data_IF_986855322682
#
_entry.id   IF_986855322682
#
_cell.length_a   1.000
_cell.length_b   1.000
_cell.length_c   1.000
_cell.angle_alpha   90.00
_cell.angle_beta   90.00
_cell.angle_gamma   90.00
#
_symmetry.space_group_name_H-M   'P 1'
#
loop_
_entity.id
_entity.type
_entity.pdbx_description
1 polymer ?
#
# COMPACT_ATOMS: atom_id res chain seq x y z
N UNK A 1 -20.32 -19.95 42.76
CA UNK A 1 -21.02 -18.67 41.40
C UNK A 1 -21.75 -19.55 41.07
N UNK A 2 -23.58 -19.83 41.31
CA UNK A 2 -24.24 -20.20 40.63
C UNK A 2 -24.12 -20.32 38.74
N UNK A 3 -23.72 -21.38 38.16
CA UNK A 3 -23.48 -21.41 36.71
C UNK A 3 -24.71 -20.77 35.88
N UNK A 4 -24.41 -19.41 35.37
CA UNK A 4 -25.59 -18.64 34.45
C UNK A 4 -25.70 -19.71 33.12
N UNK A 5 -26.16 -20.74 32.49
CA UNK A 5 -25.91 -21.34 31.29
C UNK A 5 -27.54 -21.21 30.71
N UNK A 6 -28.22 -20.63 31.27
CA UNK A 6 -29.71 -20.36 30.53
C UNK A 6 -28.97 -18.87 28.96
N UNK A 7 -29.56 -19.92 27.85
CA UNK A 7 -29.89 -18.90 26.99
C UNK A 7 -30.23 -18.89 26.06
N UNK A 8 -32.30 -18.42 26.59
CA UNK A 8 -32.96 -18.28 26.02
C UNK A 8 -33.98 -18.23 27.67
N UNK A 9 -34.60 -16.52 27.17
CA UNK A 9 -35.33 -16.43 28.29
C UNK A 9 -36.90 -16.51 27.26
N UNK A 10 -37.99 -17.29 28.09
CA UNK A 10 -39.25 -16.58 27.43
C UNK A 10 -39.90 -15.70 27.21
N UNK A 11 -40.32 -15.02 26.30
CA UNK A 11 -41.31 -13.72 26.48
C UNK A 11 -42.25 -13.79 27.50
N UNK A 12 -42.43 -12.85 28.56
CA UNK A 12 -43.33 -12.82 29.78
C UNK A 12 -43.00 -14.01 30.31
N UNK A 13 -42.21 -14.54 30.68
CA UNK A 13 -42.24 -15.71 31.80
C UNK A 13 -41.13 -15.51 32.26
N UNK A 14 -40.58 -16.65 33.51
CA UNK A 14 -39.61 -16.57 34.22
C UNK A 14 -38.38 -17.55 34.38
N UNK A 15 -39.26 -18.82 33.37
CA UNK A 15 -38.27 -19.87 32.65
C UNK A 15 -37.25 -19.42 31.85
N UNK A 16 -36.57 -20.14 32.25
CA UNK A 16 -35.19 -20.02 31.33
C UNK A 16 -34.46 -21.13 30.96
N UNK A 17 -34.10 -21.19 29.81
CA UNK A 17 -33.55 -22.52 28.94
C UNK A 17 -32.15 -22.56 28.71
N UNK A 18 -31.47 -23.40 28.22
CA UNK A 18 -30.46 -23.83 27.73
C UNK A 18 -30.23 -24.38 26.28
N UNK A 19 -30.50 -23.89 25.24
CA UNK A 19 -31.00 -24.08 23.71
C UNK A 19 -29.34 -24.15 22.95
N UNK A 20 -28.78 -23.10 23.10
CA UNK A 20 -26.78 -23.18 22.97
C UNK A 20 -25.87 -24.21 23.45
N UNK A 21 -25.29 -24.91 23.15
CA UNK A 21 -24.05 -25.47 23.23
C UNK A 21 -22.79 -25.38 22.32
N UNK A 22 -21.78 -25.22 22.75
CA UNK A 22 -20.23 -25.51 22.19
C UNK A 22 -19.93 -26.87 22.50
N UNK A 23 -19.50 -27.26 21.24
CA UNK A 23 -19.10 -28.47 20.86
C UNK A 23 -17.04 -28.96 20.94
N UNK A 24 -16.48 -29.37 21.31
CA UNK A 24 -15.49 -29.49 21.69
C UNK A 24 -14.89 -31.06 21.41
N UNK A 25 -13.84 -31.32 20.42
CA UNK A 25 -13.22 -32.28 20.45
C UNK A 25 -13.06 -33.27 21.83
N UNK A 26 -12.91 -34.78 21.93
CA UNK A 26 -12.91 -34.70 23.11
C UNK A 26 -11.02 -34.89 23.76
N UNK A 27 -10.48 -34.73 22.74
CA UNK A 27 -8.63 -34.08 23.11
C UNK A 27 -8.46 -33.08 23.44
N UNK A 28 -9.37 -31.79 23.26
CA UNK A 28 -9.60 -30.64 23.86
C UNK A 28 -10.24 -30.40 25.35
N UNK A 29 -10.62 -31.41 25.91
CA UNK A 29 -11.75 -31.53 26.99
C UNK A 29 -10.95 -30.34 28.15
N UNK A 30 -9.99 -30.64 28.45
CA UNK A 30 -9.02 -30.13 29.69
C UNK A 30 -8.35 -28.24 28.86
N UNK A 31 -8.40 -28.10 27.77
CA UNK A 31 -8.32 -26.63 27.46
C UNK A 31 -9.34 -25.78 27.90
N UNK A 32 -10.51 -26.03 27.77
CA UNK A 32 -12.14 -26.04 27.80
C UNK A 32 -11.30 -25.23 29.80
N UNK A 33 -11.62 -24.02 30.19
CA UNK A 33 -11.55 -23.22 31.26
C UNK A 33 -12.97 -22.48 31.87
N UNK A 34 -13.48 -22.47 31.03
CA UNK A 34 -15.26 -21.91 31.67
C UNK A 34 -15.73 -21.78 30.25
N UNK A 35 -17.20 -21.85 31.16
CA UNK A 35 -18.43 -21.80 30.01
C UNK A 35 -19.48 -21.28 30.66
N UNK A 36 -19.90 -19.86 30.28
CA UNK A 36 -20.80 -19.11 31.10
C UNK A 36 -21.68 -18.15 29.50
N UNK A 37 -22.87 -17.57 29.66
CA UNK A 37 -23.68 -16.70 29.33
C UNK A 37 -23.49 -15.14 29.47
N UNK A 38 -23.06 -14.48 28.43
CA UNK A 38 -23.05 -13.03 28.77
C UNK A 38 -24.65 -12.23 28.91
N UNK A 39 -25.99 -12.21 29.74
CA UNK A 39 -27.02 -11.45 29.69
C UNK A 39 -26.62 -9.94 29.11
N UNK A 40 -25.71 -9.34 29.78
CA UNK A 40 -25.36 -7.99 29.34
C UNK A 40 -25.16 -7.43 28.57
N UNK A 41 -24.40 -8.86 27.31
CA UNK A 41 -24.25 -8.64 25.82
C UNK A 41 -25.09 -8.29 24.97
N UNK A 42 -25.60 -6.91 24.33
CA UNK A 42 -26.30 -7.07 23.40
C UNK A 42 -26.26 -6.75 21.99
N UNK A 43 -26.80 -7.75 21.43
CA UNK A 43 -26.60 -8.79 20.23
C UNK A 43 -27.49 -8.87 19.37
N UNK A 44 -28.41 -7.77 19.27
CA UNK A 44 -29.59 -8.51 18.56
C UNK A 44 -30.48 -9.14 18.45
N UNK A 45 -30.08 -10.42 19.43
CA UNK A 45 -31.02 -11.49 19.30
C UNK A 45 -31.46 -11.89 20.57
N UNK A 46 -32.55 -12.46 20.61
CA UNK A 46 -33.25 -13.17 21.82
C UNK A 46 -32.28 -14.32 22.65
N UNK A 47 -31.34 -14.67 21.62
CA UNK A 47 -30.47 -15.19 23.09
C UNK A 47 -29.37 -14.63 23.66
N UNK A 48 -28.54 -14.72 24.87
CA UNK A 48 -27.65 -14.90 25.49
C UNK A 48 -26.25 -15.11 25.07
N UNK A 49 -25.67 -14.73 24.33
CA UNK A 49 -24.10 -14.65 24.04
C UNK A 49 -23.45 -15.88 25.17
N UNK A 50 -23.40 -16.93 24.34
CA UNK A 50 -22.61 -18.20 25.18
C UNK A 50 -21.17 -17.97 24.63
N UNK A 51 -20.12 -17.97 25.63
CA UNK A 51 -18.87 -17.73 25.78
C UNK A 51 -18.44 -18.92 26.48
N UNK A 52 -17.21 -19.47 25.65
CA UNK A 52 -16.24 -20.36 26.35
C UNK A 52 -14.75 -20.04 26.78
N UNK A 53 -14.32 -19.95 28.12
CA UNK A 53 -12.32 -19.90 27.47
C UNK A 53 -12.24 -20.92 27.47
N UNK A 54 -10.92 -20.84 26.57
CA UNK A 54 -10.19 -21.74 26.41
C UNK A 54 -9.01 -21.31 26.44
N UNK A 55 -8.03 -22.49 26.78
CA UNK A 55 -5.88 -22.47 27.00
C UNK A 55 -5.98 -23.55 26.32
N UNK A 56 -5.11 -22.98 25.39
CA UNK A 56 -4.50 -23.88 24.13
C UNK A 56 -2.99 -23.72 24.24
N UNK A 57 -2.39 -24.35 24.09
CA UNK A 57 -0.86 -24.17 23.98
C UNK A 57 -0.52 -23.80 22.42
N UNK A 58 -0.23 -22.84 21.70
CA UNK A 58 -0.04 -22.80 20.25
C UNK A 58 0.94 -22.16 19.70
N UNK A 59 1.83 -22.75 18.99
CA UNK A 59 2.98 -21.75 18.61
C UNK A 59 2.25 -20.68 18.25
N UNK A 60 3.00 -19.53 19.31
CA UNK A 60 2.54 -18.18 18.97
C UNK A 60 3.23 -17.65 17.80
N UNK A 61 2.12 -17.22 16.13
CA UNK A 61 2.85 -16.98 15.11
C UNK A 61 2.96 -15.48 15.61
N UNK A 62 4.17 -15.39 15.94
CA UNK A 62 4.34 -13.64 16.03
C UNK A 62 4.35 -12.55 14.36
N UNK A 63 3.22 -12.31 14.80
CA UNK A 63 3.11 -11.50 13.20
C UNK A 63 4.04 -10.32 13.57
N UNK A 64 5.16 -10.47 12.99
CA UNK A 64 6.08 -9.14 12.51
C UNK A 64 5.18 -8.18 11.81
N UNK A 65 4.63 -7.21 12.22
CA UNK A 65 4.47 -5.90 11.63
C UNK A 65 3.48 -5.31 12.19
N UNK A 66 3.16 -4.01 12.57
CA UNK A 66 1.90 -3.08 12.98
C UNK A 66 2.26 -2.67 11.34
N UNK A 67 1.37 -2.83 10.29
CA UNK A 67 1.35 -2.24 9.47
C UNK A 67 1.63 -0.67 9.45
N UNK A 68 2.65 -0.04 8.66
CA UNK A 68 3.11 1.49 8.68
C UNK A 68 1.68 2.00 9.02
N UNK A 69 1.57 2.75 9.83
CA UNK A 69 0.30 4.09 9.47
C UNK A 69 0.47 4.69 8.71
N UNK A 70 -0.13 4.96 7.26
CA UNK A 70 -0.13 5.42 6.12
C UNK A 70 -0.67 7.13 6.61
N UNK A 71 -0.12 7.89 5.83
CA UNK A 71 -0.29 9.35 6.29
C UNK A 71 -2.16 9.58 5.38
N UNK A 72 -2.77 10.67 6.24
CA UNK A 72 -4.09 10.94 5.67
C UNK A 72 -3.87 11.92 4.31
N UNK A 73 -3.80 11.58 3.37
CA UNK A 73 -3.77 12.19 2.19
C UNK A 73 -5.05 13.23 2.50
N UNK A 74 -5.96 12.92 2.63
CA UNK A 74 -7.50 13.73 1.94
C UNK A 74 -7.37 14.80 3.61
N UNK A 75 -6.82 14.40 4.55
CA UNK A 75 -6.24 15.91 5.23
C UNK A 75 -5.32 16.53 4.82
N UNK A 76 -4.39 15.83 4.32
CA UNK A 76 -3.31 16.32 3.18
C UNK A 76 -3.49 17.25 1.87
N UNK A 77 -4.77 17.05 1.46
CA UNK A 77 -5.17 17.90 0.21
C UNK A 77 -5.92 19.00 1.04
N UNK A 78 -6.97 19.11 1.91
CA UNK A 78 -7.39 20.11 2.58
C UNK A 78 -6.74 21.20 3.74
N UNK A 79 -5.22 21.05 3.83
CA UNK A 79 -4.64 21.59 4.87
C UNK A 79 -3.68 22.29 3.84
N UNK A 80 -3.27 21.86 2.53
CA UNK A 80 -2.62 22.31 1.40
C UNK A 80 -1.72 23.34 1.51
N UNK A 81 -2.58 24.45 1.94
CA UNK A 81 -1.97 25.90 1.96
C UNK A 81 -1.15 25.93 2.90
N UNK A 82 -2.08 25.86 4.27
CA UNK A 82 -1.07 25.63 5.48
C UNK A 82 0.37 25.07 5.20
N UNK A 83 0.24 23.62 5.00
CA UNK A 83 1.03 22.68 4.79
C UNK A 83 2.41 23.58 3.41
N UNK A 84 2.14 23.96 2.60
CA UNK A 84 3.05 24.71 1.88
C UNK A 84 3.54 25.88 2.29
N UNK A 85 2.25 26.81 3.13
CA UNK A 85 3.53 28.33 4.01
C UNK A 85 4.09 27.57 5.22
N UNK A 86 4.40 26.63 5.78
CA UNK A 86 4.94 26.09 7.12
C UNK A 86 6.09 25.54 6.16
N UNK A 87 6.14 24.70 4.81
CA UNK A 87 7.49 24.15 4.83
C UNK A 87 7.82 25.02 3.88
N UNK A 88 7.67 25.97 3.28
CA UNK A 88 7.83 27.72 2.37
C UNK A 88 9.50 28.10 3.42
N UNK A 89 8.49 28.58 4.51
CA UNK A 89 9.43 28.89 5.67
C UNK A 89 10.51 28.06 6.58
N UNK A 90 10.01 26.93 6.83
CA UNK A 90 11.07 25.91 7.42
C UNK A 90 11.95 24.96 6.35
N UNK A 91 12.04 25.59 4.69
CA UNK A 91 12.77 24.88 4.02
C UNK A 91 13.89 25.92 3.56
N UNK A 92 13.34 27.31 3.46
CA UNK A 92 13.59 28.46 3.64
C UNK A 92 14.97 28.93 4.40
N UNK A 93 14.65 28.52 5.40
CA UNK A 93 15.78 29.08 6.55
C UNK A 93 16.80 27.72 6.68
N UNK A 94 16.71 27.09 5.60
CA UNK A 94 17.89 25.97 6.04
C UNK A 94 18.87 26.69 5.28
N UNK A 95 19.79 27.41 6.01
CA UNK A 95 20.89 27.86 5.62
C UNK A 95 21.68 27.08 5.12
N UNK A 96 22.16 27.20 3.43
CA UNK A 96 23.09 25.84 3.42
C UNK A 96 24.56 26.22 3.18
N UNK A 97 25.32 25.94 3.89
CA UNK A 97 26.78 25.63 3.27
C UNK A 97 27.61 24.38 3.97
N UNK A 98 27.23 23.82 4.97
CA UNK A 98 27.98 23.08 5.64
C UNK A 98 27.30 20.67 5.94
N UNK A 99 27.06 20.13 5.05
CA UNK A 99 27.27 19.00 4.89
C UNK A 99 27.43 18.53 3.36
N UNK A 100 27.53 17.03 3.68
CA UNK A 100 27.38 15.68 2.78
C UNK A 100 25.65 15.65 2.29
N UNK A 101 26.13 14.75 1.54
CA UNK A 101 24.33 14.69 0.81
C UNK A 101 23.08 13.80 2.05
N UNK A 102 23.79 13.20 2.48
CA UNK A 102 23.23 12.11 3.66
C UNK A 102 22.44 13.92 4.60
N UNK A 103 23.39 15.03 5.32
CA UNK A 103 23.35 15.74 6.03
C UNK A 103 21.73 16.38 5.46
N UNK A 104 22.61 17.20 4.15
CA UNK A 104 21.05 17.54 3.58
C UNK A 104 20.01 16.81 3.82
N UNK A 105 20.06 15.72 2.92
CA UNK A 105 18.84 14.91 3.26
C UNK A 105 17.87 14.76 4.24
N UNK A 106 18.61 14.46 5.33
CA UNK A 106 18.18 14.46 6.68
C UNK A 106 17.48 15.79 7.27
N UNK A 107 18.41 17.08 6.82
CA UNK A 107 17.47 17.50 7.18
C UNK A 107 16.00 18.40 6.59
N UNK A 108 16.34 18.26 5.32
CA UNK A 108 14.62 18.44 4.32
C UNK A 108 13.54 17.27 5.05
N UNK A 109 14.44 16.29 5.15
CA UNK A 109 13.02 15.26 4.70
C UNK A 109 12.47 15.10 6.52
N UNK A 110 13.52 15.26 8.09
CA UNK A 110 12.84 15.75 9.01
C UNK A 110 12.08 16.72 9.32
N UNK A 111 12.30 18.04 8.10
CA UNK A 111 11.64 18.75 8.11
C UNK A 111 10.16 18.59 7.69
N UNK A 112 10.57 18.46 6.55
CA UNK A 112 8.83 17.54 5.77
C UNK A 112 8.03 16.85 6.72
N UNK A 113 9.06 15.60 7.50
CA UNK A 113 8.16 14.70 8.15
C UNK A 113 7.49 15.43 9.33
N UNK A 114 7.76 16.50 10.16
CA UNK A 114 7.10 16.99 11.02
C UNK A 114 6.64 18.04 10.76
N UNK A 115 6.58 18.55 9.70
CA UNK A 115 5.75 19.21 9.34
C UNK A 115 4.05 19.06 8.66
N UNK A 116 4.33 17.19 8.01
CA UNK A 116 2.71 16.60 8.21
C UNK A 116 2.75 15.87 9.43
N UNK A 117 3.79 15.66 10.21
CA UNK A 117 3.09 15.14 11.70
C UNK A 117 2.52 16.16 12.31
N UNK A 118 2.99 17.11 12.39
CA UNK A 118 1.86 18.13 13.26
C UNK A 118 0.52 18.65 12.52
N UNK A 119 0.43 19.15 11.08
CA UNK A 119 -0.80 19.53 10.52
C UNK A 119 -1.25 18.28 10.08
N UNK A 120 -0.86 17.26 9.43
CA UNK A 120 -1.73 16.67 9.15
C UNK A 120 -2.04 15.38 9.87
N UNK A 121 -0.82 14.31 10.38
CA UNK A 121 -1.06 13.03 10.65
C UNK A 121 -1.26 12.06 10.04
N UNK A 122 -1.41 10.52 11.02
CA UNK A 122 -1.75 9.27 10.28
C UNK A 122 -3.12 8.94 10.57
N UNK A 123 -3.58 8.65 9.20
CA UNK A 123 -5.10 7.76 8.96
C UNK A 123 -5.15 6.75 10.58
N UNK A 124 -6.31 7.22 11.48
CA UNK A 124 -6.86 6.74 12.36
C UNK A 124 -7.17 5.55 12.23
N UNK A 125 -6.96 4.25 12.44
CA UNK A 125 -7.95 3.17 11.93
C UNK A 125 -8.50 3.15 13.23
N UNK A 126 -9.99 3.50 12.58
CA UNK A 126 -11.55 3.62 12.71
C UNK A 126 -12.10 2.15 12.55
N UNK A 127 -11.98 1.20 13.54
CA UNK A 127 -12.07 0.06 13.27
C UNK A 127 -13.53 -0.14 12.77
N UNK A 128 -14.07 0.67 12.58
CA UNK A 128 -15.70 0.65 12.55
C UNK A 128 -16.61 1.07 11.36
N UNK A 129 -17.48 0.95 10.87
CA UNK A 129 -18.18 0.92 9.46
C UNK A 129 -18.27 2.07 9.09
N UNK A 130 -17.92 2.59 7.73
CA UNK A 130 -17.60 4.27 7.73
C UNK A 130 -18.79 4.91 7.65
N UNK A 131 -20.28 4.43 8.14
CA UNK A 131 -21.48 4.93 8.53
C UNK A 131 -22.21 4.93 9.58
N UNK A 132 -20.71 4.61 10.84
CA UNK A 132 -21.73 4.35 12.49
C UNK A 132 -20.89 5.74 13.09
N UNK A 133 -21.96 6.69 13.13
CA UNK A 133 -21.42 8.02 13.78
C UNK A 133 -21.38 7.96 15.57
N UNK A 134 -21.02 9.39 16.05
CA UNK A 134 -21.05 9.21 17.53
C UNK A 134 -21.96 8.95 18.14
N UNK A 135 -23.26 9.75 17.53
CA UNK A 135 -24.62 9.29 17.89
C UNK A 135 -25.11 8.46 18.17
N UNK A 136 -25.03 7.46 17.03
CA UNK A 136 -25.59 5.95 16.99
C UNK A 136 -24.65 5.06 18.13
N UNK A 137 -23.50 5.45 18.45
CA UNK A 137 -22.62 4.79 19.54
C UNK A 137 -23.76 4.99 21.01
N UNK A 138 -23.66 6.61 21.11
CA UNK A 138 -24.31 7.35 22.69
C UNK A 138 -25.55 6.41 22.64
N UNK A 139 -26.52 5.88 21.55
CA UNK A 139 -27.72 5.70 21.17
C UNK A 139 -27.95 3.97 21.58
N UNK A 140 -26.44 3.11 21.27
CA UNK A 140 -26.48 1.88 21.61
C UNK A 140 -25.96 1.93 22.88
N UNK A 141 -25.08 2.19 23.53
CA UNK A 141 -25.01 2.18 25.02
C UNK A 141 -25.79 2.71 25.94
N UNK A 142 -27.09 3.37 25.32
CA UNK A 142 -28.27 3.93 25.95
C UNK A 142 -29.07 2.65 25.99
N UNK A 143 -29.46 2.39 25.28
CA UNK A 143 -30.04 0.86 24.39
C UNK A 143 -29.79 -0.20 25.79
N UNK A 144 -28.35 -0.18 26.08
CA UNK A 144 -27.99 -1.61 26.65
C UNK A 144 -28.14 -1.46 27.94
N UNK A 145 -28.74 -0.17 28.55
CA UNK A 145 -28.88 0.24 30.19
C UNK A 145 -30.04 -0.35 30.37
N UNK A 146 -30.82 -0.35 29.81
CA UNK A 146 -32.30 -0.87 29.44
C UNK A 146 -32.44 -2.19 29.05
N UNK A 147 -31.88 -2.80 28.76
CA UNK A 147 -31.86 -4.49 28.25
C UNK A 147 -32.49 -5.22 28.94
N UNK A 148 -31.89 -5.05 30.55
CA UNK A 148 -32.62 -6.41 31.21
C UNK A 148 -33.07 -5.50 32.06
N UNK A 149 -34.00 -3.89 31.94
CA UNK A 149 -34.97 -4.13 32.73
C UNK A 149 -36.40 -4.66 32.33
N UNK A 150 -36.76 -5.05 33.54
CA UNK A 150 -37.64 -5.81 33.45
C UNK A 150 -39.29 -5.32 33.91
N UNK A 151 -39.29 -3.68 33.52
CA UNK A 151 -40.45 -2.97 33.66
C UNK A 151 -41.03 -2.60 32.34
N UNK A 152 -42.48 -2.28 32.27
CA UNK A 152 -43.33 -1.77 30.93
C UNK A 152 -42.85 -0.47 30.45
N UNK A 153 -42.20 0.36 31.82
CA UNK A 153 -41.22 1.47 30.98
C UNK A 153 -40.39 1.20 30.29
N UNK A 154 -39.13 0.82 30.96
CA UNK A 154 -38.50 0.03 30.31
C UNK A 154 -38.03 -0.84 29.22
N UNK A 155 -38.98 -1.55 29.05
CA UNK A 155 -38.96 -2.43 27.38
C UNK A 155 -39.93 -1.57 26.74
N UNK A 156 -40.05 -0.42 26.75
CA UNK A 156 -40.86 0.57 25.48
C UNK A 156 -39.61 1.91 25.39
N UNK A 157 -39.03 2.14 26.49
CA UNK A 157 -37.48 3.18 25.85
C UNK A 157 -36.45 1.97 25.61
N UNK A 158 -36.57 0.41 25.68
CA UNK A 158 -35.29 -0.50 24.85
C UNK A 158 -35.98 -0.92 23.05
N UNK A 159 -37.71 -0.59 23.39
CA UNK A 159 -37.97 -1.30 21.69
C UNK A 159 -38.54 0.40 21.18
N UNK A 160 -37.93 1.84 21.93
CA UNK A 160 -37.94 2.96 21.11
C UNK A 160 -36.32 3.08 20.72
N UNK A 161 -35.52 2.99 21.88
CA UNK A 161 -34.30 3.03 21.03
C UNK A 161 -33.91 2.23 20.17
N UNK A 162 -34.16 0.77 20.04
CA UNK A 162 -34.00 -0.33 18.94
C UNK A 162 -34.09 0.30 17.63
N UNK A 163 -35.75 1.37 17.43
CA UNK A 163 -36.35 1.54 16.19
C UNK A 163 -35.72 2.46 15.90
N UNK A 164 -35.37 3.49 16.54
CA UNK A 164 -34.65 4.81 16.30
C UNK A 164 -32.82 4.12 16.00
N UNK A 165 -32.26 3.57 16.24
CA UNK A 165 -31.35 2.57 15.80
C UNK A 165 -30.82 1.86 14.38
N UNK A 166 -32.52 1.70 14.27
CA UNK A 166 -32.53 1.04 13.38
C UNK A 166 -32.63 1.78 12.31
N UNK A 167 -33.56 2.66 12.11
CA UNK A 167 -33.97 3.51 11.04
C UNK A 167 -32.78 4.29 10.88
N UNK A 168 -31.71 5.11 11.92
CA UNK A 168 -30.57 5.50 11.75
C UNK A 168 -29.45 4.56 10.97
N UNK A 169 -29.07 3.66 11.38
CA UNK A 169 -28.39 2.31 10.80
C UNK A 169 -28.91 2.33 9.08
N UNK A 170 -30.25 2.35 8.72
CA UNK A 170 -30.75 2.01 7.95
C UNK A 170 -30.47 3.15 6.96
N UNK A 171 -30.63 4.35 7.27
CA UNK A 171 -30.57 5.55 6.63
C UNK A 171 -28.81 5.72 6.20
N UNK A 172 -28.23 5.60 6.89
CA UNK A 172 -26.66 5.95 7.01
C UNK A 172 -26.00 5.15 5.99
N UNK A 173 -26.79 3.75 6.38
CA UNK A 173 -26.08 2.87 4.95
C UNK A 173 -26.76 2.83 3.69
N UNK A 174 -28.10 3.61 3.81
CA UNK A 174 -28.34 3.71 2.01
C UNK A 174 -27.65 5.53 1.57
N UNK A 175 -27.61 6.23 2.89
CA UNK A 175 -26.77 7.69 2.32
C UNK A 175 -24.97 6.85 1.95
N UNK A 176 -24.48 6.41 2.32
CA UNK A 176 -23.03 5.36 2.63
C UNK A 176 -23.04 5.15 0.92
N UNK A 177 -23.79 3.98 0.27
CA UNK A 177 -23.94 3.52 -0.51
C UNK A 177 -24.47 4.37 -1.65
N UNK A 178 -25.34 5.21 -1.29
CA UNK A 178 -25.80 6.21 -2.53
C UNK A 178 -24.37 6.96 -2.98
N UNK A 179 -23.92 7.47 -2.41
CA UNK A 179 -22.43 8.33 -2.11
C UNK A 179 -21.52 7.56 -2.81
N UNK A 180 -21.43 6.29 -2.51
CA UNK A 180 -20.04 5.46 -3.83
C UNK A 180 -21.03 4.91 -4.83
N UNK A 181 -22.09 4.67 -5.06
CA UNK A 181 -22.94 4.90 -6.76
C UNK A 181 -22.52 6.17 -7.22
N UNK A 182 -22.90 7.59 -6.83
CA UNK A 182 -22.58 8.70 -7.19
C UNK A 182 -21.09 9.16 -8.28
N UNK A 183 -20.60 8.70 -7.00
CA UNK A 183 -18.47 8.60 -6.99
C UNK A 183 -18.37 7.46 -8.71
N UNK A 184 -19.03 6.10 -8.54
CA UNK A 184 -18.91 5.37 -9.52
C UNK A 184 -19.30 5.87 -10.62
N UNK A 185 -20.72 6.66 -10.18
CA UNK A 185 -21.13 7.22 -12.18
C UNK A 185 -20.61 8.25 -12.74
N UNK A 186 -19.94 8.98 -11.36
CA UNK A 186 -18.89 10.48 -12.00
C UNK A 186 -17.68 10.03 -12.64
N UNK A 187 -17.28 8.95 -12.25
CA UNK A 187 -15.63 7.90 -12.87
C UNK A 187 -16.07 7.27 -13.94
N UNK A 188 -17.75 7.14 -14.64
CA UNK A 188 -17.84 6.76 -15.81
C UNK A 188 -18.16 7.54 -16.65
N UNK A 189 -18.90 8.51 -16.72
CA UNK A 189 -18.90 9.83 -16.96
C UNK A 189 -17.63 10.61 -17.72
N UNK A 190 -16.15 10.52 -16.31
CA UNK A 190 -15.32 11.00 -16.77
C UNK A 190 -14.31 10.37 -17.63
N UNK A 191 -15.19 9.12 -17.91
CA UNK A 191 -13.87 8.36 -18.51
C UNK A 191 -13.09 7.43 -17.51
N UNK A 192 -13.21 7.31 -16.26
CA UNK A 192 -12.32 7.41 -15.66
C UNK A 192 -12.12 5.53 -15.07
N UNK A 193 -12.22 4.78 -15.71
CA UNK A 193 -13.13 3.44 -15.34
C UNK A 193 -11.90 2.74 -14.61
N UNK A 194 -10.43 2.94 -14.58
CA UNK A 194 -9.62 2.83 -13.08
C UNK A 194 -10.41 2.94 -12.20
N UNK A 195 -10.74 4.12 -11.98
CA UNK A 195 -11.01 4.74 -10.39
C UNK A 195 -12.63 3.90 -10.22
N UNK A 196 -13.43 3.81 -11.36
CA UNK A 196 -14.77 3.49 -11.39
C UNK A 196 -14.65 1.86 -11.18
N UNK A 197 -14.02 0.87 -10.93
CA UNK A 197 -13.99 -0.31 -10.74
C UNK A 197 -13.03 -1.10 -9.83
N UNK A 198 -12.00 0.07 -9.18
CA UNK A 198 -11.98 -0.11 -8.05
C UNK A 198 -12.99 0.60 -6.79
N UNK A 199 -13.50 1.25 -6.89
CA UNK A 199 -15.00 1.79 -6.41
C UNK A 199 -16.01 0.55 -6.23
N UNK A 200 -16.09 -0.08 -7.72
CA UNK A 200 -17.08 -1.40 -7.43
C UNK A 200 -17.03 -2.07 -6.77
N UNK A 201 -15.46 -2.45 -7.11
CA UNK A 201 -14.68 -3.58 -5.81
C UNK A 201 -14.87 -3.13 -4.07
N UNK A 202 -15.33 -2.10 -3.57
CA UNK A 202 -15.50 -1.45 -2.68
C UNK A 202 -16.88 -1.95 -2.14
N UNK A 203 -17.82 -2.15 -3.05
CA UNK A 203 -19.24 -2.14 -3.13
C UNK A 203 -19.04 -4.17 -2.90
N UNK A 204 -18.69 -4.39 -4.38
CA UNK A 204 -18.84 -5.85 -4.36
C UNK A 204 -18.04 -6.60 -3.05
N UNK A 205 -18.69 -7.90 -2.87
CA UNK A 205 -17.56 -9.17 -2.47
C UNK A 205 -16.00 -9.11 -2.50
N UNK A 206 -15.79 -8.64 -1.06
CA UNK A 206 -14.63 -9.30 -0.29
C UNK A 206 -14.61 -10.67 -0.61
N UNK A 207 -14.31 -11.53 -1.81
CA UNK A 207 -14.09 -12.82 -2.11
C UNK A 207 -13.30 -12.89 -0.49
N UNK A 208 -13.82 -13.39 0.53
CA UNK A 208 -12.91 -13.94 1.41
C UNK A 208 -12.26 -14.99 0.99
N UNK A 209 -10.78 -14.48 0.35
CA UNK A 209 -9.81 -15.43 0.22
C UNK A 209 -9.06 -15.20 1.73
N UNK A 210 -9.89 -16.27 2.51
CA UNK A 210 -9.67 -15.91 4.06
C UNK A 210 -7.96 -16.23 3.88
N UNK A 211 -7.46 -15.33 4.20
CA UNK A 211 -6.29 -14.87 4.39
C UNK A 211 -5.49 -16.37 4.34
N UNK A 212 -5.38 -17.29 2.71
CA UNK A 212 -4.95 -18.69 2.91
C UNK A 212 -3.18 -17.97 2.99
N UNK A 213 -2.78 -18.41 4.71
CA UNK A 213 -1.35 -18.58 5.01
C UNK A 213 -0.58 -19.46 4.15
N UNK A 214 -0.71 -19.26 2.88
CA UNK A 214 0.07 -19.92 1.84
C UNK A 214 1.22 -19.72 2.31
N UNK A 215 1.81 -20.35 3.10
CA UNK A 215 3.00 -20.55 3.46
C UNK A 215 4.21 -20.81 1.99
N UNK A 216 5.52 -19.66 2.57
CA UNK A 216 6.57 -20.08 1.23
C UNK A 216 6.92 -21.57 1.44
N UNK A 217 7.37 -22.44 -0.15
CA UNK A 217 8.04 -23.37 -0.02
C UNK A 217 9.75 -22.79 0.12
N UNK A 218 10.72 -23.95 1.28
CA UNK A 218 11.68 -23.33 1.34
C UNK A 218 12.23 -24.62 -0.06
N UNK A 219 13.52 -24.48 -0.12
CA UNK A 219 14.12 -25.01 -1.42
C UNK A 219 14.52 -27.03 -1.20
N UNK A 220 13.84 -26.66 -0.28
CA UNK A 220 13.31 -29.00 0.33
C UNK A 220 12.05 -29.20 -0.15
N UNK A 221 11.04 -28.03 -0.54
CA UNK A 221 9.61 -28.26 -0.69
C UNK A 221 8.68 -28.37 0.22
N UNK A 222 9.18 -27.60 1.95
CA UNK A 222 8.64 -27.73 2.83
C UNK A 222 8.09 -26.36 2.91
N UNK A 223 6.43 -26.34 3.26
CA UNK A 223 5.99 -25.09 3.33
C UNK A 223 5.90 -24.45 4.79
N UNK A 224 6.87 -23.57 4.79
CA UNK A 224 6.98 -22.28 5.88
C UNK A 224 5.74 -21.52 6.13
N UNK A 225 5.49 -21.27 7.36
CA UNK A 225 4.10 -20.10 7.62
C UNK A 225 4.48 -19.47 8.46
N UNK A 226 5.98 -19.69 8.92
CA UNK A 226 6.56 -18.78 10.23
C UNK A 226 7.43 -17.46 9.52
N UNK A 227 6.68 -16.22 10.11
CA UNK A 227 7.12 -14.95 9.17
C UNK A 227 8.51 -14.64 9.55
N UNK A 228 9.52 -15.72 10.21
CA UNK A 228 11.00 -15.02 10.70
C UNK A 228 11.42 -15.93 9.29
N UNK A 229 11.23 -17.46 9.20
CA UNK A 229 11.61 -18.24 8.33
C UNK A 229 11.69 -17.50 6.65
N UNK A 230 10.24 -17.45 7.23
CA UNK A 230 9.51 -16.76 5.09
C UNK A 230 10.60 -15.65 4.77
N UNK A 231 10.56 -14.71 5.86
CA UNK A 231 11.91 -13.56 5.37
C UNK A 231 13.42 -14.11 5.31
N UNK A 232 13.75 -14.82 5.93
CA UNK A 232 15.18 -15.74 5.69
C UNK A 232 14.93 -16.29 3.93
N UNK A 233 14.18 -16.54 3.66
CA UNK A 233 13.78 -17.84 2.33
C UNK A 233 13.93 -16.26 1.39
N UNK A 234 13.03 -14.96 1.53
CA UNK A 234 13.02 -13.94 0.90
C UNK A 234 14.46 -13.37 1.14
N UNK A 235 14.72 -13.10 2.05
CA UNK A 235 16.55 -12.75 1.76
C UNK A 235 17.20 -13.52 1.13
N UNK A 236 17.49 -14.76 1.47
CA UNK A 236 18.08 -15.67 0.31
C UNK A 236 17.83 -15.88 -1.19
N UNK A 237 16.57 -16.09 -1.30
CA UNK A 237 16.18 -15.82 -3.00
C UNK A 237 16.21 -14.52 -3.28
N UNK A 238 16.42 -13.67 -2.92
CA UNK A 238 16.78 -11.93 -2.97
C UNK A 238 18.11 -11.80 -3.66
N UNK A 239 19.15 -12.86 -2.57
CA UNK A 239 20.54 -12.20 -2.43
C UNK A 239 20.72 -13.07 -3.40
N UNK A 240 20.54 -14.53 -3.66
CA UNK A 240 20.64 -15.35 -5.11
C UNK A 240 20.36 -14.70 -6.29
N UNK A 241 19.50 -13.88 -6.19
CA UNK A 241 18.55 -13.09 -7.68
C UNK A 241 19.60 -12.37 -8.00
N UNK A 242 20.68 -11.23 -7.41
CA UNK A 242 21.11 -10.48 -7.33
C UNK A 242 22.58 -10.15 -7.42
N UNK A 243 23.34 -11.38 -6.34
CA UNK A 243 24.64 -11.58 -6.29
C UNK A 243 25.18 -12.83 -7.58
N UNK A 244 26.24 -12.63 -8.27
CA UNK A 244 26.81 -13.26 -9.20
C UNK A 244 27.86 -13.25 -8.99
N UNK A 245 28.53 -14.35 -9.63
CA UNK A 245 30.01 -13.96 -9.95
C UNK A 245 30.11 -13.16 -10.96
N UNK A 246 31.15 -12.42 -10.78
CA UNK A 246 31.30 -10.99 -11.32
C UNK A 246 30.99 -9.75 -11.52
N UNK A 247 30.24 -9.86 -9.99
CA UNK A 247 29.65 -8.44 -10.01
C UNK A 247 30.97 -7.61 -9.26
N UNK A 248 31.25 -6.46 -10.17
CA UNK A 248 32.33 -5.44 -9.70
C UNK A 248 31.88 -5.27 -8.56
N UNK A 249 32.96 -5.39 -7.34
CA UNK A 249 32.92 -4.42 -5.90
C UNK A 249 32.80 -3.20 -6.08
N UNK A 250 33.10 -2.85 -7.12
CA UNK A 250 33.24 -1.45 -7.57
C UNK A 250 33.36 -0.92 -8.79
N UNK A 251 32.43 -0.43 -9.46
CA UNK A 251 32.56 0.01 -10.89
C UNK A 251 33.66 1.02 -11.20
N UNK A 252 34.17 0.54 -12.30
CA UNK A 252 35.61 1.11 -12.74
C UNK A 252 34.91 2.54 -13.60
N UNK A 253 34.45 3.94 -12.70
CA UNK A 253 34.42 4.87 -13.88
C UNK A 253 35.66 5.67 -14.03
N UNK A 254 35.54 6.10 -15.45
CA UNK A 254 36.82 7.07 -15.65
C UNK A 254 36.84 8.13 -14.39
N UNK A 255 37.89 8.67 -14.45
CA UNK A 255 38.38 9.70 -13.34
C UNK A 255 38.10 10.65 -14.31
N UNK A 256 37.21 11.84 -13.03
CA UNK A 256 36.47 13.09 -13.80
C UNK A 256 37.60 14.08 -14.37
N UNK A 257 39.24 13.59 -14.38
CA UNK A 257 39.83 14.48 -14.32
C UNK A 257 40.62 14.38 -16.08
N UNK A 258 39.47 12.69 -16.50
CA UNK A 258 39.92 12.18 -18.08
C UNK A 258 38.69 12.58 -18.67
N UNK A 259 37.87 12.91 -18.00
CA UNK A 259 36.25 13.25 -18.41
C UNK A 259 36.43 14.68 -19.57
N UNK A 260 36.59 14.95 -21.06
CA UNK A 260 36.67 15.81 -21.68
C UNK A 260 35.82 17.12 -20.77
N UNK A 261 36.10 18.39 -20.62
CA UNK A 261 34.83 19.61 -20.37
C UNK A 261 33.49 19.76 -20.89
N UNK A 262 34.02 19.64 -22.34
CA UNK A 262 33.26 19.65 -23.46
C UNK A 262 31.70 18.08 -23.08
N UNK A 263 32.16 17.23 -22.38
CA UNK A 263 31.47 15.62 -22.13
C UNK A 263 30.87 15.96 -20.41
N UNK A 264 31.22 16.96 -19.83
CA UNK A 264 30.45 17.45 -18.81
C UNK A 264 29.02 18.20 -18.57
N UNK A 265 28.30 16.72 -17.87
CA UNK A 265 26.75 17.01 -18.14
C UNK A 265 26.69 18.58 -17.22
N UNK A 266 25.75 19.38 -17.44
CA UNK A 266 25.87 20.61 -16.95
C UNK A 266 24.87 20.47 -15.74
N UNK A 267 24.75 21.43 -14.27
CA UNK A 267 24.21 21.02 -13.34
C UNK A 267 23.10 21.13 -13.42
N UNK A 268 22.01 20.20 -12.49
CA UNK A 268 20.58 20.01 -12.53
C UNK A 268 19.95 21.61 -12.18
N UNK A 269 19.27 21.84 -13.18
CA UNK A 269 17.81 23.17 -12.83
C UNK A 269 17.24 22.98 -12.47
N UNK A 270 16.81 24.06 -11.28
CA UNK A 270 15.37 23.53 -10.56
C UNK A 270 14.22 23.37 -11.20
N UNK A 271 14.63 24.29 -12.53
CA UNK A 271 13.29 23.87 -13.80
C UNK A 271 12.97 22.11 -13.88
N UNK A 272 13.95 21.54 -13.66
CA UNK A 272 14.19 20.32 -14.28
C UNK A 272 13.28 19.51 -13.25
N UNK A 273 13.93 19.78 -11.59
CA UNK A 273 13.46 19.14 -10.41
C UNK A 273 11.59 19.97 -10.28
N UNK A 274 11.40 20.89 -10.73
CA UNK A 274 9.99 21.04 -10.49
C UNK A 274 8.92 20.60 -11.47
N UNK A 275 9.29 20.55 -12.50
CA UNK A 275 8.93 19.53 -13.60
C UNK A 275 8.74 17.63 -13.56
N UNK A 276 10.05 17.54 -12.80
CA UNK A 276 9.61 16.41 -12.39
C UNK A 276 8.75 15.61 -11.39
N UNK A 277 8.92 16.70 -10.27
CA UNK A 277 7.99 16.33 -9.34
C UNK A 277 5.83 16.85 -9.56
N UNK A 278 6.23 17.55 -10.31
CA UNK A 278 4.52 18.17 -11.13
C UNK A 278 3.89 16.46 -11.98
N UNK A 279 5.11 16.40 -12.31
CA UNK A 279 4.45 14.82 -12.74
C UNK A 279 4.69 13.50 -12.31
N UNK A 280 5.51 13.43 -11.05
CA UNK A 280 4.80 12.36 -10.29
C UNK A 280 2.82 12.38 -10.03
N UNK A 281 2.89 10.96 -9.82
CA UNK A 281 1.05 10.23 -9.47
C UNK A 281 0.90 10.64 -8.36
N UNK A 282 -0.23 11.28 -7.68
CA UNK A 282 -0.53 11.55 -6.84
C UNK A 282 -0.78 10.30 -5.70
N UNK A 283 -0.54 9.85 -4.44
CA UNK A 283 -1.38 8.85 -3.82
C UNK A 283 -0.42 7.79 -3.96
N UNK A 284 0.94 8.02 -4.22
CA UNK A 284 1.75 6.77 -4.39
C UNK A 284 2.54 5.88 -2.87
N UNK A 285 2.77 5.09 -3.22
CA UNK A 285 2.79 4.25 -1.73
C UNK A 285 4.87 5.04 -1.29
N UNK A 286 4.77 5.02 -0.43
CA UNK A 286 6.46 6.41 0.20
C UNK A 286 7.20 4.80 0.25
N UNK A 287 8.76 5.11 0.17
CA UNK A 287 9.79 4.13 0.06
C UNK A 287 9.97 3.85 1.83
N UNK A 288 11.40 3.69 2.47
CA UNK A 288 11.51 3.78 3.75
C UNK A 288 11.33 4.88 4.11
N UNK A 289 11.80 5.96 3.64
CA UNK A 289 12.05 7.52 3.86
C UNK A 289 10.44 7.43 4.77
N UNK A 290 9.11 7.09 4.50
CA UNK A 290 8.14 7.47 4.50
C UNK A 290 7.68 8.92 4.16
N UNK A 291 8.39 9.65 3.34
CA UNK A 291 7.88 10.42 2.64
C UNK A 291 6.96 10.46 1.46
N UNK A 292 5.85 10.95 1.84
CA UNK A 292 4.87 11.51 0.61
C UNK A 292 5.28 11.82 -0.80
N UNK A 293 4.90 11.42 -2.10
CA UNK A 293 5.68 12.35 -3.23
C UNK A 293 4.48 13.12 -3.28
N UNK A 294 3.40 13.29 -2.26
CA UNK A 294 2.16 14.41 -2.23
C UNK A 294 2.99 15.30 -1.87
N UNK A 295 3.84 15.46 -0.52
CA UNK A 295 4.04 16.72 0.13
C UNK A 295 4.93 17.35 -0.95
N UNK A 296 5.86 16.46 -1.57
CA UNK A 296 6.97 17.08 -2.63
C UNK A 296 6.15 18.35 -3.57
N UNK A 297 5.21 17.50 -3.95
CA UNK A 297 4.39 18.73 -4.46
C UNK A 297 3.29 20.04 -3.98
N UNK A 298 4.13 20.01 -2.97
CA UNK A 298 3.48 21.00 -2.03
C UNK A 298 4.93 22.57 -1.63
N UNK A 299 6.12 21.72 -2.18
CA UNK A 299 7.11 22.66 -2.22
C UNK A 299 7.15 23.81 -2.56
N UNK A 300 7.09 25.01 -2.48
CA UNK A 300 7.21 26.15 -2.56
C UNK A 300 8.80 26.86 -3.46
N UNK A 301 8.89 27.58 -3.72
CA UNK A 301 10.82 28.20 -4.46
C UNK A 301 11.44 28.27 -3.61
N UNK A 302 11.48 28.41 -2.53
CA UNK A 302 12.48 27.70 -1.45
C UNK A 302 12.60 26.23 -0.74
N UNK A 303 11.82 25.78 -0.55
CA UNK A 303 11.93 23.97 -0.70
C UNK A 303 12.57 23.40 -2.16
N UNK A 304 12.32 24.20 -3.65
CA UNK A 304 12.78 23.85 -4.70
C UNK A 304 14.23 24.47 -4.61
N UNK A 305 14.32 25.28 -4.00
CA UNK A 305 15.91 25.64 -4.09
C UNK A 305 17.02 24.70 -3.43
N UNK A 306 16.50 24.80 -2.16
CA UNK A 306 16.88 23.42 -1.33
C UNK A 306 16.99 22.25 -1.58
N UNK A 307 16.08 21.49 -2.20
CA UNK A 307 16.00 20.50 -3.42
C UNK A 307 17.06 20.34 -4.28
N UNK A 308 16.85 21.53 -5.08
CA UNK A 308 17.80 21.25 -6.07
C UNK A 308 19.51 21.30 -5.83
N UNK A 309 19.37 22.12 -4.64
CA UNK A 309 21.09 22.08 -4.25
C UNK A 309 21.57 20.47 -3.49
N UNK A 310 20.65 20.08 -2.62
CA UNK A 310 20.36 18.86 -2.93
C UNK A 310 21.19 18.07 -3.72
N UNK A 311 19.93 18.43 -4.65
CA UNK A 311 20.57 17.08 -6.41
C UNK A 311 21.80 17.47 -6.66
N UNK A 312 21.97 18.75 -6.63
CA UNK A 312 23.29 19.03 -7.60
C UNK A 312 24.74 18.51 -6.43
N UNK A 313 24.45 18.87 -5.28
CA UNK A 313 25.27 17.82 -4.22
C UNK A 313 25.80 16.67 -4.53
N UNK A 314 24.36 15.56 -4.89
CA UNK A 314 24.51 14.63 -5.06
C UNK A 314 25.35 14.17 -6.40
N UNK A 315 24.68 15.22 -7.46
CA UNK A 315 25.24 14.77 -8.65
C UNK A 315 26.81 15.03 -9.05
N UNK A 316 27.31 15.94 -7.97
CA UNK A 316 28.55 16.29 -7.91
C UNK A 316 29.46 15.24 -7.38
N UNK A 317 29.12 15.11 -6.47
CA UNK A 317 29.81 13.81 -5.30
C UNK A 317 29.44 12.57 -5.48
N UNK A 318 29.03 12.09 -6.73
CA UNK A 318 28.54 10.41 -6.67
C UNK A 318 27.86 9.94 -5.02
N UNK A 319 27.50 10.63 -4.19
CA UNK A 319 27.21 10.38 -3.10
C UNK A 319 25.83 10.28 -2.76
N UNK A 320 24.99 9.07 -3.04
CA UNK A 320 23.53 9.23 -2.93
C UNK A 320 23.75 8.61 -1.04
N UNK A 321 22.59 9.77 -0.95
CA UNK A 321 22.18 9.53 0.64
C UNK A 321 21.43 7.88 0.93
N UNK A 322 21.45 7.22 2.02
CA UNK A 322 20.82 6.28 2.54
C UNK A 322 20.06 6.12 2.35
N UNK A 323 18.58 6.44 2.58
CA UNK A 323 17.70 6.37 2.43
C UNK A 323 17.16 5.92 0.71
N UNK A 324 18.05 6.76 -0.23
CA UNK A 324 17.91 6.52 -1.40
C UNK A 324 18.81 5.51 -2.17
N UNK A 325 19.88 4.64 -1.31
CA UNK A 325 20.08 3.38 -1.49
C UNK A 325 19.57 1.95 -0.96
N UNK A 326 18.54 2.69 -0.20
CA UNK A 326 17.99 1.04 0.36
C UNK A 326 16.50 1.36 -0.15
N UNK A 327 15.61 -0.33 0.11
CA UNK A 327 14.29 -0.23 -0.71
C UNK A 327 13.28 -1.38 -0.15
N UNK A 328 12.22 -1.12 0.04
CA UNK A 328 11.25 -1.90 0.96
C UNK A 328 10.61 -2.78 -0.64
N UNK A 329 11.36 -4.06 -0.64
CA UNK A 329 10.75 -4.79 -1.56
C UNK A 329 9.03 -5.58 -1.05
N UNK A 330 8.44 -5.29 -1.89
CA UNK A 330 7.19 -5.93 -1.89
C UNK A 330 6.53 -7.04 -3.13
N UNK A 331 6.58 -8.30 -2.54
CA UNK A 331 6.18 -9.76 -3.52
C UNK A 331 4.83 -9.68 -3.52
N UNK A 332 4.09 -9.08 -4.77
CA UNK A 332 3.30 -9.43 -5.20
C UNK A 332 2.89 -11.25 -5.79
N UNK A 333 1.76 -11.46 -5.73
CA UNK A 333 1.15 -13.20 -6.43
C UNK A 333 1.12 -12.51 -7.60
N UNK A 334 1.53 -13.61 -8.41
CA UNK A 334 1.75 -13.67 -9.94
C UNK A 334 0.10 -14.46 -10.00
N UNK A 335 0.46 -15.43 -9.64
CA UNK A 335 -1.25 -16.31 -9.22
C UNK A 335 -1.81 -16.09 -7.83
N UNK A 336 -2.71 -17.26 -7.60
CA UNK A 336 -4.01 -17.40 -6.93
C UNK A 336 -3.19 -18.29 -5.82
N UNK A 337 -2.32 -19.44 -6.01
CA UNK A 337 -2.24 -20.01 -4.92
C UNK A 337 -0.41 -19.87 -5.00
N UNK A 338 -0.02 -18.66 -4.93
CA UNK A 338 1.67 -18.80 -4.85
C UNK A 338 2.57 -19.33 -3.86
N UNK A 339 2.94 -20.03 -3.59
CA UNK A 339 3.75 -20.55 -2.63
C UNK A 339 5.63 -20.54 -3.04
N UNK A 340 5.35 -20.52 -3.87
CA UNK A 340 7.36 -20.40 -4.47
C UNK A 340 7.42 -19.02 -4.46
N UNK A 341 8.68 -18.28 -3.88
CA UNK A 341 9.58 -16.82 -4.30
C UNK A 341 9.17 -16.37 -5.75
N UNK A 342 9.95 -17.48 -6.72
CA UNK A 342 9.08 -17.39 -8.41
C UNK A 342 7.82 -16.92 -8.46
N UNK A 343 6.80 -17.11 -8.09
CA UNK A 343 5.58 -17.39 -8.24
C UNK A 343 4.65 -15.42 -7.76
N UNK A 344 5.58 -14.66 -7.44
CA UNK A 344 6.01 -13.60 -7.20
C UNK A 344 6.50 -12.57 -7.98
N UNK A 345 6.07 -11.07 -8.14
CA UNK A 345 6.90 -10.42 -8.67
C UNK A 345 7.22 -9.15 -7.42
N UNK A 346 8.80 -9.22 -7.41
CA UNK A 346 9.01 -8.28 -6.66
C UNK A 346 8.92 -6.49 -6.97
N UNK A 347 8.57 -5.74 -6.00
CA UNK A 347 8.46 -4.59 -5.96
C UNK A 347 9.29 -3.76 -5.58
N UNK A 348 10.62 -3.14 -5.70
CA UNK A 348 10.72 -2.03 -5.40
C UNK A 348 9.95 -1.00 -5.12
N UNK A 349 10.16 -0.15 -3.43
CA UNK A 349 9.59 0.84 -3.26
C UNK A 349 10.95 1.48 -2.86
N UNK A 350 11.38 2.32 -3.71
CA UNK A 350 12.26 2.95 -3.95
C UNK A 350 11.59 4.83 -3.50
N UNK A 351 12.64 5.48 -2.10
CA UNK A 351 12.41 6.80 -2.09
C UNK A 351 11.51 7.73 -3.23
N UNK A 352 10.88 8.63 -2.81
CA UNK A 352 10.20 9.45 -4.33
C UNK A 352 11.33 10.69 -4.61
N UNK A 353 12.16 11.15 -3.82
CA UNK A 353 13.33 11.72 -4.16
C UNK A 353 14.15 11.47 -4.78
N UNK A 354 15.27 10.19 -4.69
CA UNK A 354 15.73 9.33 -5.38
C UNK A 354 15.36 9.18 -7.15
N UNK A 355 14.02 9.00 -7.32
CA UNK A 355 13.18 9.30 -8.65
C UNK A 355 12.86 10.36 -9.16
N UNK A 356 13.12 11.24 -8.34
CA UNK A 356 13.42 12.56 -9.33
C UNK A 356 14.54 13.00 -9.89
N UNK A 357 15.83 12.56 -9.45
CA UNK A 357 16.98 12.26 -9.85
C UNK A 357 17.54 11.26 -10.77
N UNK A 358 16.75 10.38 -10.74
CA UNK A 358 16.20 9.36 -11.93
C UNK A 358 16.06 9.66 -13.16
N UNK A 359 14.91 10.25 -12.87
CA UNK A 359 14.24 10.88 -13.94
C UNK A 359 14.90 12.01 -14.61
N UNK A 360 15.63 12.80 -14.20
CA UNK A 360 16.02 14.04 -14.34
C UNK A 360 16.88 13.87 -15.18
N UNK A 361 17.94 12.59 -14.47
CA UNK A 361 18.55 11.88 -15.39
C UNK A 361 18.30 11.22 -16.92
N UNK A 362 17.22 10.52 -16.64
CA UNK A 362 16.70 9.57 -17.99
C UNK A 362 16.53 10.32 -19.14
N UNK A 363 15.80 11.86 -18.79
CA UNK A 363 15.59 13.02 -19.80
C UNK A 363 16.76 13.13 -20.15
N UNK A 364 17.81 13.47 -19.68
CA UNK A 364 19.05 14.15 -20.32
C UNK A 364 19.49 13.23 -21.35
N UNK A 365 19.19 12.07 -20.99
CA UNK A 365 20.63 10.66 -21.74
C UNK A 365 19.15 10.19 -22.99
N UNK A 366 17.85 10.32 -22.55
CA UNK A 366 16.42 10.06 -23.69
C UNK A 366 16.93 10.86 -24.97
N UNK A 367 17.56 11.87 -25.25
CA UNK A 367 17.63 12.17 -26.32
C UNK A 367 18.53 11.47 -27.64
N UNK A 368 19.61 11.13 -26.71
CA UNK A 368 21.22 10.42 -27.27
C UNK A 368 20.59 8.62 -27.59
N UNK A 369 19.57 8.10 -26.77
CA UNK A 369 18.93 6.63 -26.75
C UNK A 369 18.40 6.85 -27.98
N UNK A 370 17.10 7.53 -28.36
CA UNK A 370 16.70 7.66 -29.45
C UNK A 370 16.84 7.75 -30.38
N UNK A 371 18.23 8.30 -30.65
CA UNK A 371 18.61 8.65 -31.56
C UNK A 371 19.29 7.10 -32.27
N UNK A 372 19.77 6.41 -31.27
CA UNK A 372 20.15 4.78 -31.33
C UNK A 372 19.10 3.45 -31.78
N UNK A 373 17.98 4.26 -30.94
CA UNK A 373 16.70 2.68 -30.83
C UNK A 373 16.42 2.85 -32.44
N UNK A 374 16.09 1.63 -32.65
CA UNK A 374 15.57 1.50 -34.38
C UNK A 374 13.90 1.25 -33.94
N UNK A 375 13.43 1.68 -34.99
CA UNK A 375 12.03 1.87 -35.33
C UNK A 375 11.21 0.73 -34.37
N UNK A 376 11.74 -0.12 -34.75
CA UNK A 376 10.94 -1.41 -34.38
C UNK A 376 10.48 -1.91 -32.73
N UNK A 377 11.47 -1.22 -31.97
CA UNK A 377 10.99 -1.16 -30.44
C UNK A 377 10.33 -0.15 -30.29
N UNK A 378 9.31 -0.47 -29.33
CA UNK A 378 7.90 -0.33 -29.02
C UNK A 378 7.69 -0.18 -27.37
N UNK A 379 8.51 -0.60 -27.01
CA UNK A 379 8.51 -0.69 -25.14
C UNK A 379 9.16 0.38 -24.62
N UNK A 380 8.53 1.09 -23.49
CA UNK A 380 9.51 2.36 -22.75
C UNK A 380 9.18 3.12 -23.72
N UNK A 381 8.98 3.79 -24.83
CA UNK A 381 9.54 4.38 -26.14
C UNK A 381 8.22 5.53 -26.00
N UNK A 382 8.36 6.96 -25.82
CA UNK A 382 7.32 8.00 -25.90
C UNK A 382 6.64 7.61 -27.27
N UNK A 383 5.40 7.92 -27.35
CA UNK A 383 4.36 8.00 -28.51
C UNK A 383 4.19 6.36 -28.83
N UNK A 384 5.00 5.79 -28.65
CA UNK A 384 4.58 3.72 -28.70
C UNK A 384 4.35 3.39 -27.87
N UNK A 385 3.48 1.68 -28.26
CA UNK A 385 2.63 1.60 -27.24
C UNK A 385 2.35 0.22 -28.10
N UNK A 386 1.61 -0.98 -27.33
CA UNK A 386 1.31 -2.00 -27.57
C UNK A 386 0.78 -2.31 -28.78
N UNK A 387 -0.62 -1.35 -29.41
CA UNK A 387 -1.49 -1.15 -30.26
C UNK A 387 -0.41 -1.05 -31.32
N UNK A 388 0.60 0.15 -31.58
CA UNK A 388 1.57 -0.39 -32.51
C UNK A 388 2.23 -1.29 -33.00
N UNK A 389 3.02 -2.36 -31.99
CA UNK A 389 3.21 -3.67 -32.41
C UNK A 389 2.26 -4.58 -32.66
N UNK A 390 1.23 -4.37 -32.23
CA UNK A 390 0.17 -5.73 -32.36
C UNK A 390 -0.34 -5.02 -34.05
N UNK A 391 -0.45 -3.85 -34.07
CA UNK A 391 -0.48 -3.58 -35.69
C UNK A 391 0.22 -3.60 -36.95
N UNK A 392 1.74 -3.86 -36.32
CA UNK A 392 3.03 -4.03 -37.06
C UNK A 392 2.75 -5.27 -37.53
N UNK A 393 2.60 -6.36 -36.63
CA UNK A 393 2.57 -7.86 -36.56
C UNK A 393 1.26 -7.91 -37.15
N UNK A 394 0.19 -7.48 -37.23
CA UNK A 394 -0.84 -7.90 -38.48
C UNK A 394 -0.74 -7.19 -39.32
N UNK A 395 -0.27 -6.03 -39.78
CA UNK A 395 0.13 -5.89 -41.65
C UNK A 395 1.21 -7.32 -42.34
N UNK A 396 2.27 -7.31 -41.12
CA UNK A 396 2.98 -8.69 -41.58
C UNK A 396 2.27 -9.74 -42.03
N UNK A 397 1.58 -10.19 -40.82
CA UNK A 397 0.53 -11.25 -41.15
C UNK A 397 -0.51 -11.03 -42.18
N UNK A 398 -1.33 -9.90 -42.97
CA UNK A 398 -1.69 -9.84 -43.77
C UNK A 398 -1.12 -9.87 -45.04
N UNK A 399 0.17 -9.33 -45.42
CA UNK A 399 0.85 -9.14 -46.54
C UNK A 399 1.35 -10.60 -46.59
N UNK A 400 1.73 -11.27 -46.13
CA UNK A 400 2.22 -12.72 -45.50
C UNK A 400 1.14 -13.65 -46.40
N UNK A 401 0.08 -13.56 -45.98
CA UNK A 401 -1.15 -14.43 -46.50
C UNK A 401 -1.51 -13.58 -47.85
N UNK A 402 -1.05 -12.94 -48.03
CA UNK A 402 -1.69 -11.75 -48.94
C UNK A 402 -1.11 -12.81 -50.76
N UNK A 403 0.23 -13.19 -50.43
CA UNK A 403 1.15 -13.74 -50.92
C UNK A 403 1.12 -15.30 -51.21
N UNK A 404 0.18 -15.87 -50.35
CA UNK A 404 0.08 -17.31 -50.04
C UNK A 404 1.44 -18.07 -49.50
N UNK A 405 2.37 -17.19 -48.85
CA UNK A 405 3.51 -17.95 -48.14
C UNK A 405 2.92 -18.04 -46.30
N UNK A 406 3.54 -19.33 -45.99
CA UNK A 406 3.36 -19.48 -44.26
C UNK A 406 4.37 -18.73 -43.57
N UNK A 407 3.38 -17.88 -42.74
CA UNK A 407 4.32 -16.85 -41.67
C UNK A 407 4.38 -17.55 -40.51
N UNK A 408 5.88 -17.95 -40.17
CA UNK A 408 6.51 -18.36 -38.57
C UNK A 408 6.43 -17.43 -37.69
N UNK A 409 5.87 -17.13 -36.75
CA UNK A 409 6.36 -15.85 -35.45
C UNK A 409 7.39 -16.61 -34.40
N UNK A 410 7.95 -16.29 -33.88
CA UNK A 410 8.69 -16.71 -32.53
C UNK A 410 8.55 -15.55 -31.97
N UNK A 411 8.24 -16.09 -30.63
CA UNK A 411 8.40 -15.17 -29.23
C UNK A 411 9.52 -15.48 -28.21
N UNK A 412 10.35 -14.64 -28.10
CA UNK A 412 11.39 -14.59 -27.48
C UNK A 412 10.90 -13.85 -26.34
N UNK A 413 11.60 -14.29 -24.91
CA UNK A 413 11.36 -13.63 -23.34
C UNK A 413 12.44 -13.81 -22.82
N UNK A 414 13.21 -12.84 -21.91
CA UNK A 414 14.00 -12.90 -21.08
C UNK A 414 13.73 -13.35 -20.03
N UNK A 415 14.45 -14.26 -19.28
CA UNK A 415 14.44 -14.70 -18.30
C UNK A 415 14.67 -13.19 -17.00
N UNK A 416 13.74 -12.65 -16.43
CA UNK A 416 13.88 -11.80 -15.41
C UNK A 416 15.27 -10.62 -16.13
N UNK A 417 14.67 -10.51 -17.07
CA UNK A 417 15.45 -9.17 -17.65
C UNK A 417 16.24 -8.00 -16.66
N UNK A 418 14.88 -7.56 -15.44
CA UNK A 418 15.70 -6.46 -14.93
C UNK A 418 16.44 -6.70 -13.66
N UNK A 419 16.53 -8.10 -13.40
CA UNK A 419 17.56 -8.75 -12.26
C UNK A 419 18.97 -9.53 -13.01
N UNK A 420 18.14 -9.52 -14.33
CA UNK A 420 19.24 -9.79 -15.31
C UNK A 420 20.33 -9.47 -15.21
N UNK A 421 20.51 -8.03 -15.60
CA UNK A 421 21.49 -7.45 -16.21
C UNK A 421 22.95 -7.45 -15.65
N UNK A 422 23.93 -7.38 -16.72
CA UNK A 422 25.49 -7.37 -16.47
C UNK A 422 25.33 -5.78 -16.19
N UNK A 423 26.19 -5.34 -15.30
CA UNK A 423 26.42 -3.65 -15.00
C UNK A 423 27.66 -3.33 -15.43
N UNK A 424 28.80 -4.32 -15.76
CA UNK A 424 29.92 -4.14 -16.30
C UNK A 424 29.60 -3.82 -18.06
N UNK A 425 28.91 -4.20 -18.68
CA UNK A 425 28.42 -4.03 -19.85
C UNK A 425 27.03 -3.40 -20.08
N UNK A 426 26.68 -2.82 -19.40
CA UNK A 426 25.47 -1.88 -19.08
C UNK A 426 26.49 -0.40 -19.25
N UNK A 427 27.24 -0.12 -17.87
CA UNK A 427 28.10 0.63 -18.39
C UNK A 427 29.67 0.91 -19.12
#
# INVERSE_FOLDING_TARGET
PKRRIYTWKAPGDWKRHQLDYILVKHRFRNSVKDVKTLPGADIDSDHNLLVAKFRTRLKKIIGFRKRRPRWDLEKLYAQRQSVQETLEEKLGAIEGESGNAEAQWNDIKECMLDTISDLVGKVEKIARKPWVTQEMMSKMEERRKWKNVNNEEGRRKYRRLRNELKRATDRAKKEYLEKICNEIMEFQRTGRYDLMYMKTKELGWKENHGIQNVGIEDSQGNRIVDQRQVLKIWENYISELYDRPNRPETLEVEPEEEVDTDEKGPYILQSEVEKAIKEMRKGKATGDDDVPGDVLKLLGEGGLKTLTKLMNTIYESGEWPKDFTEVTMIALKKKTKATKCSDHRTISLIAHTAKIIAKILKRRIERKIEDVLGEDQFGFRRGKGTRDAIGMMRIIAERTLEIDEELCVCFTDWHKAFDRVNWTKLM
#
